data_IF_498389505561
#
_entry.id   IF_498389505561
#
_cell.length_a   1.000
_cell.length_b   1.000
_cell.length_c   1.000
_cell.angle_alpha   90.00
_cell.angle_beta   90.00
_cell.angle_gamma   90.00
#
_symmetry.space_group_name_H-M   'P 1'
#
loop_
_entity.id
_entity.type
_entity.pdbx_description
1 polymer ?
#
# COMPACT_ATOMS: atom_id res chain seq x y z
N UNK A 1 -21.35 13.19 -16.77
CA UNK A 1 -20.41 12.25 -16.35
C UNK A 1 -21.26 10.89 -16.38
N UNK A 2 -20.67 9.94 -16.52
CA UNK A 2 -21.34 8.64 -16.68
C UNK A 2 -21.87 8.28 -15.54
N UNK A 3 -22.66 7.31 -15.07
CA UNK A 3 -22.72 7.11 -13.74
C UNK A 3 -22.25 5.79 -13.09
N UNK A 4 -21.82 5.60 -12.10
CA UNK A 4 -21.14 4.41 -11.47
C UNK A 4 -21.61 2.88 -12.29
N UNK A 5 -20.90 1.79 -12.33
CA UNK A 5 -21.58 0.46 -12.44
C UNK A 5 -21.98 0.51 -10.95
N UNK A 6 -23.01 -0.30 -10.90
CA UNK A 6 -23.96 -0.94 -9.61
C UNK A 6 -23.59 -2.23 -9.76
N UNK A 7 -23.84 -2.80 -8.64
CA UNK A 7 -24.43 -4.78 -8.48
C UNK A 7 -24.94 -4.63 -7.27
N UNK A 8 -25.44 -5.58 -7.31
CA UNK A 8 -26.66 -5.82 -6.38
C UNK A 8 -26.08 -6.87 -5.46
N UNK A 9 -26.24 -6.86 -3.97
CA UNK A 9 -25.63 -7.11 -3.00
C UNK A 9 -26.49 -7.68 -1.85
N UNK A 10 -26.72 -9.04 -1.33
CA UNK A 10 -27.51 -9.94 -0.35
C UNK A 10 -27.09 -8.96 0.90
N UNK A 11 -28.17 -7.79 1.64
CA UNK A 11 -28.15 -7.29 3.15
C UNK A 11 -28.54 -7.97 3.85
N UNK A 12 -28.24 -8.63 5.18
CA UNK A 12 -28.92 -9.60 6.25
C UNK A 12 -30.52 -9.19 6.55
N UNK A 13 -30.59 -7.49 6.62
CA UNK A 13 -31.83 -7.11 6.65
C UNK A 13 -32.36 -6.17 6.31
N UNK A 14 -32.17 -5.53 4.80
CA UNK A 14 -32.97 -4.47 3.73
C UNK A 14 -32.56 -5.46 2.17
N UNK A 15 -32.50 -6.87 2.55
CA UNK A 15 -32.86 -7.89 0.91
C UNK A 15 -31.68 -7.23 0.05
N UNK A 16 -32.39 -7.49 -1.39
CA UNK A 16 -30.93 -6.71 -2.02
C UNK A 16 -31.01 -5.25 -2.35
N UNK A 17 -29.79 -5.29 -2.07
CA UNK A 17 -29.54 -3.52 -2.18
C UNK A 17 -28.48 -2.95 -4.02
N UNK A 18 -28.60 -2.11 -3.92
CA UNK A 18 -27.45 -1.77 -5.38
C UNK A 18 -26.24 -0.91 -4.45
N UNK A 19 -25.26 -1.47 -4.94
CA UNK A 19 -23.81 -0.58 -4.37
C UNK A 19 -23.39 -0.36 -5.74
N UNK A 20 -22.48 0.27 -5.62
CA UNK A 20 -21.25 0.84 -6.62
C UNK A 20 -20.35 -0.45 -6.54
N UNK A 21 -20.10 -1.23 -7.98
CA UNK A 21 -19.78 -2.38 -8.26
C UNK A 21 -18.29 -1.83 -7.75
N UNK A 22 -17.53 -3.17 -7.29
CA UNK A 22 -16.22 -3.70 -7.22
C UNK A 22 -15.60 -3.68 -8.12
N UNK A 23 -14.07 -3.26 -7.68
CA UNK A 23 -13.26 -3.02 -8.97
C UNK A 23 -12.90 -4.76 -9.70
N UNK A 24 -14.13 -4.57 -10.59
CA UNK A 24 -13.39 -6.05 -11.85
C UNK A 24 -12.53 -5.08 -12.59
N UNK A 25 -11.39 -6.19 -13.10
CA UNK A 25 -10.59 -6.01 -13.67
C UNK A 25 -10.84 -5.91 -15.81
N UNK A 26 -11.96 -5.14 -15.54
CA UNK A 26 -12.15 -4.94 -16.91
C UNK A 26 -11.76 -3.45 -17.78
N UNK A 27 -11.90 -3.73 -19.28
CA UNK A 27 -11.59 -3.12 -19.69
C UNK A 27 -11.87 -1.17 -19.17
N UNK A 28 -10.76 -0.23 -19.17
CA UNK A 28 -11.12 1.06 -18.53
C UNK A 28 -11.55 0.96 -17.11
N UNK A 29 -11.17 -0.01 -16.51
CA UNK A 29 -11.50 0.05 -14.53
C UNK A 29 -10.21 1.13 -14.23
N UNK A 30 -10.33 1.47 -13.63
CA UNK A 30 -9.54 2.68 -12.29
C UNK A 30 -9.72 2.44 -10.94
N UNK A 31 -8.76 2.10 -10.22
CA UNK A 31 -8.99 1.79 -9.02
C UNK A 31 -7.25 2.59 -8.25
N UNK A 32 -7.48 1.63 -6.55
CA UNK A 32 -6.40 2.13 -5.63
C UNK A 32 -5.84 1.36 -4.83
N UNK A 33 -4.81 1.24 -4.54
CA UNK A 33 -4.39 0.03 -3.25
C UNK A 33 -3.00 -0.10 -3.18
N UNK A 34 -2.53 -0.56 -2.02
CA UNK A 34 -1.16 -0.46 -1.65
C UNK A 34 -0.44 -1.10 -2.59
N UNK A 35 1.22 -0.32 -2.65
CA UNK A 35 1.92 -0.77 -3.97
C UNK A 35 2.30 -2.27 -4.15
N UNK A 36 2.34 -2.80 -2.53
CA UNK A 36 3.05 -4.05 -2.43
C UNK A 36 1.71 -5.22 -3.04
N UNK A 37 0.25 -4.84 -2.86
CA UNK A 37 -0.53 -5.81 -4.13
C UNK A 37 -0.65 -5.89 -5.01
N UNK A 38 -0.34 -4.74 -5.83
CA UNK A 38 -0.34 -4.67 -6.99
C UNK A 38 1.25 -5.21 -7.43
N UNK A 39 2.23 -5.12 -6.46
CA UNK A 39 3.50 -5.19 -7.08
C UNK A 39 4.04 -6.61 -7.02
N UNK A 40 3.77 -7.38 -5.81
CA UNK A 40 4.26 -8.91 -5.22
C UNK A 40 2.97 -9.06 -5.52
N UNK A 41 1.71 -9.10 -4.21
CA UNK A 41 0.86 -10.07 -3.89
C UNK A 41 0.30 -10.75 -5.56
N UNK A 42 -0.21 -9.94 -6.15
CA UNK A 42 -1.06 -10.00 -7.22
C UNK A 42 -0.24 -9.10 -8.20
N UNK A 43 0.69 -9.45 -8.69
CA UNK A 43 1.85 -9.08 -9.71
C UNK A 43 1.22 -9.80 -11.22
N UNK A 44 0.24 -8.92 -11.23
CA UNK A 44 -0.46 -9.50 -12.84
C UNK A 44 -0.45 -8.35 -13.37
N UNK A 45 0.49 -9.30 -14.71
CA UNK A 45 1.51 -7.96 -15.59
C UNK A 45 0.53 -7.36 -16.40
N UNK A 46 -0.88 -6.96 -16.07
CA UNK A 46 -1.89 -6.70 -16.98
C UNK A 46 -2.48 -5.35 -16.25
N UNK A 47 -2.25 -4.98 -15.10
CA UNK A 47 -2.21 -3.95 -13.89
C UNK A 47 -0.95 -2.69 -14.65
N UNK A 48 -1.22 -1.95 -14.70
CA UNK A 48 -0.93 -0.34 -14.91
C UNK A 48 -0.82 0.44 -13.63
N UNK A 49 0.19 0.34 -13.02
CA UNK A 49 0.90 1.55 -11.84
C UNK A 49 0.86 3.23 -12.47
N UNK A 50 -0.41 3.96 -12.56
CA UNK A 50 -0.21 4.89 -12.65
C UNK A 50 0.64 6.12 -12.16
N UNK A 51 1.33 6.59 -13.04
CA UNK A 51 2.61 8.32 -12.55
C UNK A 51 1.46 9.56 -12.41
N UNK A 52 1.59 9.89 -11.27
CA UNK A 52 0.67 11.24 -10.93
C UNK A 52 1.74 12.28 -11.48
N UNK A 53 1.18 13.24 -12.24
CA UNK A 53 1.87 14.54 -12.38
C UNK A 53 3.68 13.91 -13.33
N UNK A 54 3.63 12.91 -13.93
CA UNK A 54 5.16 12.32 -14.55
C UNK A 54 5.66 11.62 -13.21
N UNK A 55 5.20 11.65 -11.78
CA UNK A 55 6.25 10.62 -11.09
C UNK A 55 5.13 9.61 -10.71
N UNK A 56 6.23 8.58 -11.09
CA UNK A 56 5.51 7.30 -11.10
C UNK A 56 6.56 6.64 -9.61
N UNK A 57 5.41 5.44 -8.47
CA UNK A 57 5.47 5.02 -7.51
C UNK A 57 6.33 4.04 -7.40
N UNK A 58 7.73 4.67 -7.99
CA UNK A 58 9.02 3.91 -7.99
C UNK A 58 9.29 4.12 -6.57
N UNK A 59 10.18 2.83 -5.89
CA UNK A 59 11.01 3.10 -4.27
C UNK A 59 11.73 4.50 -4.33
N UNK A 60 12.34 4.33 -5.40
CA UNK A 60 12.94 5.64 -5.27
C UNK A 60 12.59 7.08 -4.74
N UNK A 61 11.15 6.88 -5.90
CA UNK A 61 10.06 8.51 -5.79
C UNK A 61 9.53 8.27 -4.28
N UNK A 62 9.14 7.34 -4.18
CA UNK A 62 8.54 6.96 -2.81
C UNK A 62 9.36 7.53 -1.24
N UNK A 63 10.55 7.07 -1.68
CA UNK A 63 11.96 7.41 -0.64
C UNK A 63 12.14 8.86 -0.41
N UNK A 64 12.15 9.30 -1.40
CA UNK A 64 12.67 10.97 -1.98
C UNK A 64 11.78 11.97 -1.89
N UNK A 65 10.59 11.51 -1.78
CA UNK A 65 9.10 12.16 -1.18
C UNK A 65 9.00 12.55 -2.72
N UNK A 66 8.80 12.61 -3.87
CA UNK A 66 8.70 13.25 -5.14
C UNK A 66 7.44 12.20 -5.33
N UNK A 67 6.70 10.92 -4.93
CA UNK A 67 5.65 10.56 -5.41
C UNK A 67 4.51 10.98 -4.23
N UNK A 68 3.16 11.66 -4.53
CA UNK A 68 2.96 12.54 -3.26
C UNK A 68 1.25 11.47 -2.32
N UNK A 69 1.42 10.33 -2.93
CA UNK A 69 0.53 9.44 -2.76
C UNK A 69 0.66 8.22 -1.93
N UNK A 70 1.30 8.52 -0.56
CA UNK A 70 2.09 7.79 0.16
C UNK A 70 1.58 7.69 1.61
N UNK A 71 1.85 6.41 2.30
CA UNK A 71 1.12 6.19 3.96
C UNK A 71 2.73 5.88 4.75
N UNK A 72 3.10 6.80 5.62
CA UNK A 72 4.05 6.54 6.40
C UNK A 72 3.70 5.48 7.10
N UNK A 73 4.40 4.33 7.57
CA UNK A 73 4.43 3.42 8.49
C UNK A 73 5.39 3.66 10.37
N UNK A 74 4.39 3.81 11.18
CA UNK A 74 4.60 4.46 12.75
C UNK A 74 4.76 2.80 13.73
N UNK A 75 6.16 3.26 14.29
CA UNK A 75 6.20 2.14 15.33
C UNK A 75 5.94 3.03 16.52
N UNK A 76 4.73 2.75 17.28
CA UNK A 76 4.30 3.88 17.98
C UNK A 76 4.38 2.87 19.67
N UNK A 77 4.98 3.40 20.49
CA UNK A 77 5.06 3.20 21.52
C UNK A 77 4.67 4.23 23.15
N UNK A 78 4.57 3.70 24.08
CA UNK A 78 4.12 5.01 25.51
C UNK A 78 5.31 5.33 25.88
N UNK A 79 5.68 6.35 26.38
CA UNK A 79 6.48 7.04 26.80
C UNK A 79 7.58 6.50 27.65
N UNK A 80 7.04 5.71 28.69
CA UNK A 80 8.29 4.97 29.39
C UNK A 80 8.22 3.14 29.23
N UNK A 81 9.11 2.97 27.88
CA UNK A 81 8.96 1.84 27.46
C UNK A 81 9.87 0.94 27.93
N UNK A 82 9.76 -0.80 27.97
CA UNK A 82 10.55 -1.25 28.74
C UNK A 82 11.63 -1.71 27.48
N UNK A 83 12.91 -2.29 28.39
CA UNK A 83 14.36 -2.40 27.92
C UNK A 83 14.05 -2.85 26.41
N UNK A 84 13.18 -4.13 26.16
CA UNK A 84 12.87 -4.98 25.12
C UNK A 84 12.30 -4.55 24.90
N UNK A 85 11.06 -3.78 24.90
CA UNK A 85 10.60 -2.83 23.45
C UNK A 85 11.47 -2.33 22.65
N UNK A 86 12.58 -1.04 23.58
CA UNK A 86 13.08 -0.23 22.99
C UNK A 86 14.31 -0.79 21.75
N UNK A 87 15.05 -2.14 22.82
CA UNK A 87 15.85 -3.04 21.76
C UNK A 87 15.02 -3.49 20.25
N UNK A 88 13.83 -3.92 20.42
CA UNK A 88 13.09 -3.85 19.20
C UNK A 88 13.04 -3.17 17.96
N UNK A 89 12.54 -1.80 18.71
CA UNK A 89 12.29 -0.72 17.94
C UNK A 89 13.55 -0.37 17.19
N UNK A 90 14.72 -0.06 17.94
CA UNK A 90 16.45 0.02 17.38
C UNK A 90 16.46 -1.03 16.79
N UNK A 91 16.14 -2.36 16.48
CA UNK A 91 16.27 -3.52 15.60
C UNK A 91 15.55 -3.02 14.31
N UNK A 92 14.51 -2.75 14.44
CA UNK A 92 13.79 -1.87 12.96
C UNK A 92 14.71 -1.09 12.39
N UNK A 93 15.69 -0.28 13.16
CA UNK A 93 16.46 0.76 12.21
C UNK A 93 17.89 0.29 11.75
N UNK A 94 17.66 -0.67 12.06
CA UNK A 94 19.44 -1.46 11.24
C UNK A 94 18.91 -1.93 9.75
N UNK A 95 20.31 -2.21 9.39
CA UNK A 95 20.31 -3.03 8.12
C UNK A 95 19.34 -3.96 8.00
N UNK A 96 19.08 -4.98 8.66
CA UNK A 96 17.91 -6.41 8.53
C UNK A 96 16.59 -5.80 9.04
N UNK A 97 16.53 -5.05 9.83
CA UNK A 97 14.89 -4.82 10.03
C UNK A 97 15.07 -3.74 8.47
N UNK A 98 15.48 -2.98 8.34
CA UNK A 98 14.69 -2.65 6.89
C UNK A 98 14.93 -3.29 5.42
N UNK A 99 15.49 -4.64 5.39
CA UNK A 99 15.69 -5.52 4.62
C UNK A 99 14.11 -6.06 4.46
N UNK A 100 13.97 -6.37 6.19
CA UNK A 100 12.57 -6.85 6.57
C UNK A 100 11.67 -6.66 5.57
N UNK A 101 11.52 -5.03 6.01
CA UNK A 101 10.52 -3.84 5.31
C UNK A 101 10.35 -3.90 4.19
N UNK A 102 11.50 -3.97 3.24
CA UNK A 102 11.46 -4.23 1.66
C UNK A 102 11.21 -5.92 1.57
N UNK A 103 11.41 -6.72 2.25
CA UNK A 103 10.59 -8.11 1.84
C UNK A 103 9.15 -8.48 1.99
N UNK A 104 8.31 -7.24 3.27
CA UNK A 104 7.25 -7.62 3.22
C UNK A 104 6.44 -6.40 2.03
N UNK A 105 7.30 -5.50 1.40
CA UNK A 105 7.00 -5.08 0.35
C UNK A 105 7.08 -3.54 0.47
N UNK A 106 7.29 -2.99 1.67
CA UNK A 106 6.96 -0.93 2.00
C UNK A 106 8.72 -1.00 1.09
N UNK A 107 8.54 0.57 1.45
CA UNK A 107 10.18 0.94 0.80
C UNK A 107 10.19 1.37 2.06
N UNK A 108 11.83 0.76 2.48
CA UNK A 108 12.66 0.93 3.15
C UNK A 108 13.17 2.71 3.48
N UNK A 109 13.83 3.31 4.57
CA UNK A 109 14.07 4.74 4.79
C UNK A 109 15.05 5.00 4.46
N UNK A 110 16.07 4.07 4.34
CA UNK A 110 17.23 4.01 3.20
C UNK A 110 17.77 2.92 2.24
N UNK A 111 18.62 2.84 1.40
CA UNK A 111 18.58 2.21 0.32
C UNK A 111 19.61 0.60 1.35
N UNK A 112 18.86 -0.52 1.28
CA UNK A 112 19.17 -2.27 1.58
C UNK A 112 20.48 -2.06 0.89
N UNK A 113 21.25 -2.46 1.34
CA UNK A 113 22.46 -3.45 0.60
C UNK A 113 21.85 -4.79 0.42
N UNK A 114 22.03 -5.26 -0.89
CA UNK A 114 22.08 -6.74 -1.12
C UNK A 114 23.01 -7.65 -0.13
#
# INVERSE_FOLDING_TARGET
MISPQETEVASMMEGMIKVVAEYRNTNNAIGYTFRYYATQMNADKNIKLLAINGIAPTAENIRNGKYPYIIDAFMVTRENTTSETQKLLEWFLTPQGQSLVEDVGYVPMYKTLP
#
